data_IF_335056032484
#
_entry.id   IF_335056032484
#
_cell.length_a   1.000
_cell.length_b   1.000
_cell.length_c   1.000
_cell.angle_alpha   90.00
_cell.angle_beta   90.00
_cell.angle_gamma   90.00
#
_symmetry.space_group_name_H-M   'P 1'
#
loop_
_entity.id
_entity.type
_entity.pdbx_description
1 polymer ?
#
# COMPACT_ATOMS: atom_id res chain seq x y z
N UNK A 1 -1.88 -7.23 1.85
CA UNK A 1 -2.44 -6.58 0.64
C UNK A 1 -1.24 -5.54 1.23
N UNK A 2 -1.02 -4.52 2.39
CA UNK A 2 -0.03 -3.42 2.50
C UNK A 2 1.50 -3.96 2.74
N UNK A 3 1.94 -5.16 3.12
CA UNK A 3 2.78 -5.38 3.34
C UNK A 3 3.77 -5.26 2.20
N UNK A 4 3.93 -5.57 1.13
CA UNK A 4 4.71 -5.20 -0.14
C UNK A 4 5.10 -3.46 -0.44
N UNK A 5 3.75 -2.57 0.21
CA UNK A 5 4.17 -1.74 0.15
C UNK A 5 5.11 -1.05 1.51
N UNK A 6 5.01 -1.97 2.58
CA UNK A 6 5.86 -1.71 3.95
C UNK A 6 7.34 -1.74 3.45
N UNK A 7 7.41 -3.02 2.51
CA UNK A 7 9.00 -3.22 2.15
C UNK A 7 9.72 -2.56 1.31
N UNK A 8 8.35 -2.09 0.54
CA UNK A 8 8.79 -0.59 -0.52
C UNK A 8 9.94 0.35 0.07
N UNK A 9 8.90 0.49 1.53
CA UNK A 9 9.32 1.74 2.18
C UNK A 9 10.59 1.69 2.88
N UNK A 10 10.98 0.38 3.60
CA UNK A 10 11.77 0.14 3.58
C UNK A 10 12.70 -0.12 3.45
N UNK A 11 12.84 -0.55 1.76
CA UNK A 11 14.26 -0.97 0.77
C UNK A 11 14.80 0.79 0.76
N UNK A 12 13.44 1.84 0.38
CA UNK A 12 13.55 3.24 -0.03
C UNK A 12 14.52 3.89 1.30
N UNK A 13 13.99 3.91 2.99
CA UNK A 13 14.48 4.26 3.44
C UNK A 13 16.13 3.96 3.44
N UNK A 14 16.25 2.72 3.14
CA UNK A 14 17.30 1.50 3.36
C UNK A 14 18.47 2.14 3.00
N UNK A 15 18.19 2.67 1.02
CA UNK A 15 18.95 3.18 0.13
C UNK A 15 19.23 4.33 0.87
N UNK A 16 18.48 5.08 0.96
CA UNK A 16 18.65 6.88 1.63
C UNK A 16 19.63 6.64 3.02
N UNK A 17 19.90 5.58 3.95
CA UNK A 17 20.39 5.49 4.99
C UNK A 17 21.53 5.61 5.24
N UNK A 18 22.77 5.83 6.35
CA UNK A 18 23.67 5.58 6.14
C UNK A 18 24.80 4.48 6.10
N UNK A 19 23.81 3.25 6.38
CA UNK A 19 24.22 1.87 6.22
C UNK A 19 24.03 1.44 4.78
N UNK A 20 23.43 1.99 3.65
CA UNK A 20 23.86 1.94 2.53
C UNK A 20 25.27 1.58 2.04
N UNK A 21 25.27 0.68 1.06
CA UNK A 21 26.48 -0.19 0.87
C UNK A 21 26.74 0.42 -0.90
N UNK A 22 25.91 0.83 -1.39
CA UNK A 22 25.69 1.01 -2.68
C UNK A 22 24.93 0.08 -4.11
N UNK A 23 24.63 -0.98 -3.05
CA UNK A 23 24.03 -1.80 -4.23
C UNK A 23 22.04 -1.65 -3.79
N UNK A 24 22.06 -2.35 -5.20
CA UNK A 24 20.43 -1.79 -5.08
C UNK A 24 19.46 -2.75 -4.30
N UNK A 25 18.29 -2.45 -3.69
CA UNK A 25 17.34 -3.13 -2.64
C UNK A 25 16.32 -4.11 -3.54
N UNK A 26 16.16 -5.19 -3.51
CA UNK A 26 15.28 -5.86 -4.09
C UNK A 26 13.84 -6.22 -3.32
N UNK A 27 12.67 -5.34 -3.68
CA UNK A 27 11.29 -5.77 -2.78
C UNK A 27 10.76 -6.83 -3.67
N UNK A 28 10.25 -8.23 -3.22
CA UNK A 28 9.29 -8.95 -3.47
C UNK A 28 7.64 -8.93 -3.40
N UNK A 29 6.60 -8.34 -3.78
CA UNK A 29 5.41 -8.46 -3.13
C UNK A 29 4.92 -10.15 -4.18
N UNK A 30 4.28 -10.76 -2.93
CA UNK A 30 3.61 -12.11 -3.73
C UNK A 30 2.60 -12.38 -2.52
N UNK A 31 1.48 -13.47 -3.20
CA UNK A 31 0.04 -13.36 -2.52
C UNK A 31 -0.89 -14.80 -3.17
N UNK A 32 -1.05 -15.33 -2.36
CA UNK A 32 -2.33 -16.19 -3.21
C UNK A 32 -3.63 -15.97 -2.31
N UNK A 33 -4.32 -15.11 -2.93
CA UNK A 33 -5.70 -15.44 -2.10
C UNK A 33 -6.70 -16.25 -2.48
N UNK A 34 -6.96 -16.67 -1.15
CA UNK A 34 -7.88 -18.33 -1.84
C UNK A 34 -8.99 -17.65 -0.17
N UNK A 35 -10.39 -18.20 -0.98
CA UNK A 35 -11.36 -17.76 -0.48
C UNK A 35 -12.60 -19.30 0.03
N UNK A 36 -13.31 -19.42 0.68
CA UNK A 36 -13.55 -20.55 1.18
C UNK A 36 -15.06 -20.37 0.40
N UNK A 37 -15.80 -21.56 0.23
CA UNK A 37 -17.10 -21.37 -0.17
C UNK A 37 -18.07 -20.31 -0.63
N UNK A 38 -18.62 -19.41 -1.39
CA UNK A 38 -19.23 -18.06 -1.20
C UNK A 38 -19.20 -17.38 -1.85
N UNK A 39 -19.71 -15.99 -2.14
CA UNK A 39 -19.64 -15.20 -2.94
C UNK A 39 -17.85 -14.24 -3.03
N UNK A 40 -17.11 -14.59 -1.93
CA UNK A 40 -15.91 -13.78 -2.26
C UNK A 40 -14.91 -14.94 -2.76
N UNK A 41 -15.48 -15.97 -3.40
CA UNK A 41 -14.47 -17.24 -3.95
C UNK A 41 -14.17 -16.44 -5.47
N UNK A 42 -14.77 -15.61 -6.42
CA UNK A 42 -14.34 -15.54 -7.72
C UNK A 42 -13.44 -13.64 -7.53
N UNK A 43 -13.57 -13.48 -6.07
CA UNK A 43 -12.48 -12.36 -5.83
C UNK A 43 -11.21 -12.75 -5.59
N UNK A 44 -10.77 -14.28 -5.68
CA UNK A 44 -9.35 -14.84 -5.44
C UNK A 44 -8.54 -14.34 -7.15
N UNK A 45 -7.16 -14.88 -6.79
CA UNK A 45 -6.49 -14.69 -7.24
C UNK A 45 -4.53 -14.98 -7.04
N UNK A 46 -3.55 -15.07 -8.10
CA UNK A 46 -1.99 -15.13 -7.35
C UNK A 46 -1.23 -14.71 -8.41
N UNK A 47 -0.20 -13.87 -7.39
CA UNK A 47 0.60 -13.34 -8.71
C UNK A 47 1.94 -12.33 -7.29
N UNK A 48 2.63 -12.34 -8.59
CA UNK A 48 3.83 -11.51 -7.59
C UNK A 48 4.86 -10.33 -8.40
N UNK A 49 5.22 -9.57 -8.33
CA UNK A 49 5.65 -8.53 -8.13
C UNK A 49 6.92 -8.25 -7.72
N UNK A 50 8.12 -8.10 -8.40
CA UNK A 50 9.81 -7.46 -7.99
C UNK A 50 9.39 -6.53 -8.40
N UNK A 51 10.40 -5.89 -7.48
CA UNK A 51 10.52 -4.30 -8.12
C UNK A 51 12.08 -3.75 -6.95
N UNK A 52 13.17 -3.46 -8.32
CA UNK A 52 14.16 -2.69 -8.24
C UNK A 52 14.26 -2.04 -7.84
N UNK A 53 15.16 -1.64 -6.29
CA UNK A 53 15.29 -0.08 -6.17
C UNK A 53 16.54 0.79 -5.69
N UNK A 54 17.08 1.97 -6.42
CA UNK A 54 17.80 2.56 -6.64
C UNK A 54 18.12 3.69 -6.67
N UNK A 55 19.50 4.34 -6.95
CA UNK A 55 19.78 5.68 -7.19
C UNK A 55 18.86 6.24 -8.69
N UNK A 56 18.66 7.44 -8.97
CA UNK A 56 18.30 7.22 -10.46
C UNK A 56 17.10 6.57 -11.30
N UNK A 57 16.23 6.58 -10.52
CA UNK A 57 15.01 5.98 -10.75
C UNK A 57 14.71 6.37 -11.81
N UNK A 58 13.98 5.84 -13.08
CA UNK A 58 12.80 6.38 -13.89
C UNK A 58 11.52 6.60 -13.18
N UNK A 59 10.85 6.15 -12.21
CA UNK A 59 10.37 6.15 -11.08
C UNK A 59 10.83 6.46 -9.69
N UNK A 60 10.26 7.90 -9.44
CA UNK A 60 10.99 8.53 -8.57
C UNK A 60 9.93 8.89 -7.28
N UNK A 61 9.85 8.20 -6.51
CA UNK A 61 8.95 8.54 -5.08
C UNK A 61 9.59 9.98 -4.41
N UNK A 62 8.57 10.88 -4.35
CA UNK A 62 7.97 12.00 -3.92
C UNK A 62 8.45 12.58 -2.52
N UNK A 63 9.72 12.97 -1.99
CA UNK A 63 9.89 12.93 -0.45
C UNK A 63 8.98 13.71 0.16
N UNK A 64 8.64 13.03 1.17
CA UNK A 64 8.12 14.19 2.12
C UNK A 64 6.40 14.04 2.20
N UNK A 65 5.93 13.76 0.83
CA UNK A 65 4.41 13.23 0.40
C UNK A 65 3.93 12.22 0.59
N UNK A 66 4.16 11.98 1.46
CA UNK A 66 3.94 10.28 1.92
C UNK A 66 2.66 10.49 3.08
N UNK A 67 1.78 9.92 3.09
CA UNK A 67 0.43 9.36 3.95
C UNK A 67 0.34 7.86 4.30
N UNK A 68 -0.14 7.91 5.83
CA UNK A 68 -0.15 6.42 6.13
C UNK A 68 -1.24 6.07 6.27
N UNK A 69 -2.25 5.46 7.16
CA UNK A 69 -3.61 5.22 7.92
C UNK A 69 -3.37 4.28 8.25
N UNK A 70 -3.61 3.98 9.13
CA UNK A 70 -3.64 2.25 10.51
C UNK A 70 -4.99 2.72 11.65
N UNK A 71 -5.41 1.38 11.53
CA UNK A 71 -6.29 1.37 12.68
C UNK A 71 -6.36 -0.22 12.94
N UNK A 72 -6.81 -0.07 14.04
CA UNK A 72 -7.62 -1.59 14.53
C UNK A 72 -8.63 -1.89 14.01
N UNK A 73 -9.04 -2.56 12.98
CA UNK A 73 -10.20 -2.97 12.78
C UNK A 73 -10.38 -4.40 12.78
N UNK A 74 -11.66 -5.47 12.85
CA UNK A 74 -11.75 -6.94 12.23
C UNK A 74 -12.86 -6.64 11.00
N UNK A 75 -12.32 -6.34 9.93
CA UNK A 75 -12.90 -6.52 8.75
C UNK A 75 -12.46 -7.52 7.89
N UNK A 76 -11.00 -7.81 7.37
CA UNK A 76 -10.88 -8.76 6.86
C UNK A 76 -9.55 -9.65 8.01
N UNK A 77 -9.38 -10.83 8.67
CA UNK A 77 -8.27 -11.29 9.12
C UNK A 77 -8.41 -12.84 8.79
N UNK A 78 -7.31 -13.07 9.29
CA UNK A 78 -7.09 -14.76 9.26
C UNK A 78 -6.68 -15.38 10.85
N UNK A 79 -7.51 -15.69 11.74
CA UNK A 79 -7.47 -15.96 12.80
C UNK A 79 -7.18 -17.68 12.89
N UNK A 80 -8.11 -18.16 12.03
CA UNK A 80 -7.29 -19.78 12.18
C UNK A 80 -6.65 -20.30 11.43
N UNK A 81 -5.02 -20.90 12.48
CA UNK A 81 -3.70 -21.10 11.76
C UNK A 81 -3.95 -22.48 11.18
N UNK A 82 -4.95 -23.05 11.11
CA UNK A 82 -5.37 -24.44 10.46
C UNK A 82 -5.76 -24.14 9.03
N UNK A 83 -6.07 -22.78 8.46
CA UNK A 83 -6.97 -22.54 7.46
C UNK A 83 -6.51 -21.23 6.40
N UNK A 84 -6.06 -21.55 5.30
CA UNK A 84 -5.90 -20.33 4.42
C UNK A 84 -7.26 -19.31 4.20
N UNK A 85 -8.53 -19.53 4.70
CA UNK A 85 -9.39 -18.98 4.54
C UNK A 85 -9.81 -17.84 5.45
N UNK A 86 -10.20 -16.61 4.79
CA UNK A 86 -10.10 -15.37 6.12
C UNK A 86 -11.67 -15.39 6.61
N UNK A 87 -11.47 -14.59 8.24
CA UNK A 87 -12.85 -14.33 8.17
C UNK A 87 -13.16 -12.83 7.53
N UNK A 88 -14.44 -12.35 7.37
CA UNK A 88 -14.86 -11.66 6.31
C UNK A 88 -16.12 -10.72 6.49
N UNK A 89 -16.07 -9.54 7.22
CA UNK A 89 -17.46 -8.63 7.73
C UNK A 89 -16.93 -7.78 5.89
N UNK A 90 -18.05 -7.85 4.91
CA UNK A 90 -17.27 -7.44 4.07
C UNK A 90 -18.32 -5.95 3.89
N UNK A 91 -19.39 -5.74 4.65
CA UNK A 91 -19.72 -4.45 4.89
C UNK A 91 -18.36 -3.28 5.33
N UNK A 92 -18.55 -4.07 6.73
CA UNK A 92 -17.15 -3.40 7.49
C UNK A 92 -15.90 -3.13 6.37
N UNK A 93 -15.36 -3.81 5.48
CA UNK A 93 -14.14 -4.16 4.98
C UNK A 93 -14.12 -2.69 4.14
N UNK A 94 -15.72 -2.30 3.41
CA UNK A 94 -15.85 -1.54 2.39
C UNK A 94 -15.91 -0.06 3.05
N UNK A 95 -16.56 -0.04 4.36
CA UNK A 95 -16.39 0.94 5.25
C UNK A 95 -14.60 1.53 5.41
N UNK A 96 -13.98 0.59 6.24
CA UNK A 96 -12.49 0.42 6.25
C UNK A 96 -11.75 0.92 5.37
N UNK A 97 -12.15 0.69 4.05
CA UNK A 97 -11.45 1.12 2.61
C UNK A 97 -11.53 2.46 2.71
N UNK A 98 -12.75 2.68 2.06
CA UNK A 98 -12.93 4.04 2.13
C UNK A 98 -12.54 5.09 2.99
N UNK A 99 -12.64 4.93 4.08
CA UNK A 99 -12.60 5.94 5.30
C UNK A 99 -10.60 6.11 5.48
N UNK A 100 -9.73 4.72 5.12
CA UNK A 100 -8.92 4.76 5.23
C UNK A 100 -7.88 5.78 4.08
N UNK A 101 -8.67 5.61 2.74
CA UNK A 101 -8.92 6.21 1.38
C UNK A 101 -9.02 7.95 1.95
N UNK A 102 -10.00 8.16 2.54
CA UNK A 102 -10.41 9.64 2.49
C UNK A 102 -9.25 10.00 3.57
N UNK A 103 -8.75 9.28 4.80
CA UNK A 103 -7.93 9.62 5.56
C UNK A 103 -6.35 9.88 4.83
N UNK A 104 -6.08 9.01 4.28
CA UNK A 104 -5.00 9.12 3.13
C UNK A 104 -4.71 10.16 2.43
N UNK A 105 -5.87 10.35 2.10
CA UNK A 105 -5.67 11.35 0.77
C UNK A 105 -5.90 13.12 1.63
N UNK A 106 -6.68 13.05 2.40
CA UNK A 106 -6.86 14.28 3.45
C UNK A 106 -5.15 14.44 4.12
N UNK A 107 -4.48 13.98 4.26
CA UNK A 107 -3.18 13.60 4.68
C UNK A 107 -1.89 14.10 3.48
N UNK A 108 -2.62 13.49 3.19
CA UNK A 108 -1.40 13.43 1.33
C UNK A 108 -1.28 14.84 0.90
N UNK A 109 -2.45 15.79 0.52
CA UNK A 109 -3.43 16.91 -0.02
C UNK A 109 -2.48 17.93 1.66
N UNK A 110 -2.41 17.87 2.53
CA UNK A 110 -2.01 18.61 3.42
C UNK A 110 -0.75 18.39 3.44
N UNK A 111 0.44 17.62 3.53
CA UNK A 111 1.50 17.45 2.95
C UNK A 111 2.26 18.04 1.83
N UNK A 112 1.30 17.64 0.57
CA UNK A 112 1.57 18.35 -0.53
C UNK A 112 1.65 19.67 -0.73
N UNK A 113 0.40 20.11 -0.12
CA UNK A 113 -0.25 21.73 0.15
C UNK A 113 0.98 22.31 0.49
N UNK A 114 1.85 21.72 1.87
CA UNK A 114 2.85 22.32 2.44
C UNK A 114 4.47 22.59 1.95
N UNK A 115 4.64 21.98 0.90
CA UNK A 115 6.12 21.70 -0.15
C UNK A 115 6.02 22.14 -0.62
N UNK A 116 4.93 22.59 -1.99
CA UNK A 116 4.65 23.02 -3.11
C UNK A 116 4.31 24.19 -3.04
N UNK A 117 3.11 24.94 -1.65
CA UNK A 117 2.55 26.31 -1.61
C UNK A 117 1.65 26.44 -2.26
N UNK A 118 1.06 25.33 -2.68
CA UNK A 118 -0.55 25.43 -3.45
C UNK A 118 -1.25 24.49 -3.32
N UNK A 119 -2.47 24.81 -3.38
CA UNK A 119 -3.71 23.50 -2.84
C UNK A 119 -3.56 22.17 -4.12
N UNK A 120 -3.11 21.16 -3.93
CA UNK A 120 -3.08 19.68 -4.20
C UNK A 120 -4.14 19.21 -4.66
N UNK A 121 -5.01 19.18 -5.78
CA UNK A 121 -6.42 18.34 -5.86
C UNK A 121 -6.29 16.94 -7.03
N UNK A 122 -7.40 16.30 -7.00
CA UNK A 122 -7.34 15.46 -8.27
C UNK A 122 -6.88 15.90 -9.33
N UNK A 123 -6.98 17.11 -9.63
CA UNK A 123 -6.75 18.21 -11.30
C UNK A 123 -5.53 17.61 -11.29
N UNK A 124 -4.89 18.02 -10.36
CA UNK A 124 -3.09 18.00 -10.54
C UNK A 124 -2.30 16.24 -10.38
N UNK A 125 -3.18 15.49 -10.93
CA UNK A 125 -2.35 14.20 -10.72
C UNK A 125 -2.81 13.44 -11.81
N UNK A 126 -1.83 12.99 -12.57
CA UNK A 126 -2.32 12.19 -14.09
C UNK A 126 -3.04 11.04 -13.96
N UNK A 127 -2.42 10.37 -13.24
CA UNK A 127 -2.67 8.56 -12.62
C UNK A 127 -2.84 8.70 -11.16
N UNK A 128 -4.28 7.72 -11.18
CA UNK A 128 -4.30 7.66 -9.88
C UNK A 128 -4.77 5.94 -9.25
N UNK A 129 -3.46 5.28 -9.06
CA UNK A 129 -3.21 3.48 -8.86
C UNK A 129 -3.70 2.99 -7.85
N UNK A 130 -4.18 2.01 -7.15
CA UNK A 130 -5.42 1.73 -6.12
C UNK A 130 -4.64 0.29 -6.28
N UNK A 131 -5.26 -0.88 -4.87
CA UNK A 131 -5.30 -1.86 -4.80
C UNK A 131 -6.40 -2.26 -5.60
N UNK A 132 -6.65 -3.34 -6.10
CA UNK A 132 -7.55 -3.92 -6.84
C UNK A 132 -7.61 -5.32 -6.30
#
# INVERSE_FOLDING_TARGET
>A
CYGGTAALFNAISWVESSAWNGRYALVVAADIALYAKGSARPTGGAGAVAMLIGPNAPLVIDRGIRAVYMRHAYDFYKPNLSSEYPVVDGKLSIQCYLNALDKCYQSYCKYANKLEGKSVCVKNIDYFLFHS
#
